data_IF_385586286188
#
_entry.id   IF_385586286188
#
_cell.length_a   1.000
_cell.length_b   1.000
_cell.length_c   1.000
_cell.angle_alpha   90.00
_cell.angle_beta   90.00
_cell.angle_gamma   90.00
#
_symmetry.space_group_name_H-M   'P 1'
#
loop_
_entity.id
_entity.type
_entity.pdbx_description
1 polymer ?
#
# COMPACT_ATOMS: atom_id res chain seq x y z
N UNK A 1 -12.42 -35.86 9.15
CA UNK A 1 -11.81 -35.76 9.09
C UNK A 1 -11.19 -34.00 8.50
N UNK A 2 -12.10 -33.64 8.34
CA UNK A 2 -11.76 -31.88 7.95
C UNK A 2 -11.13 -31.43 9.10
N UNK A 3 -11.92 -31.58 10.29
CA UNK A 3 -11.78 -30.59 11.78
C UNK A 3 -10.60 -31.14 12.57
N UNK A 4 -10.15 -31.83 12.14
CA UNK A 4 -8.79 -31.73 12.82
C UNK A 4 -7.12 -31.21 12.01
N UNK A 5 -7.41 -31.12 11.14
CA UNK A 5 -6.10 -30.65 10.36
C UNK A 5 -6.34 -28.48 10.76
N UNK A 6 -7.70 -28.48 11.28
CA UNK A 6 -7.63 -27.22 11.66
C UNK A 6 -6.96 -26.45 13.44
N UNK A 7 -7.12 -27.58 14.27
CA UNK A 7 -6.51 -27.69 15.24
C UNK A 7 -4.85 -27.13 15.86
N UNK A 8 -4.22 -26.67 14.38
CA UNK A 8 -2.77 -25.96 14.59
C UNK A 8 -2.88 -25.23 13.80
N UNK A 9 -3.59 -24.02 14.30
CA UNK A 9 -3.68 -22.54 13.70
C UNK A 9 -2.64 -22.11 14.41
N UNK A 10 -1.80 -22.30 13.84
CA UNK A 10 -0.19 -21.24 14.02
C UNK A 10 -0.71 -20.24 14.31
N UNK A 11 -0.29 -19.46 15.51
CA UNK A 11 -0.89 -18.12 15.78
C UNK A 11 -0.05 -17.29 14.46
N UNK A 12 -0.88 -16.46 14.06
CA UNK A 12 -0.71 -15.64 13.05
C UNK A 12 0.40 -15.01 13.28
N UNK A 13 1.43 -14.75 14.85
CA UNK A 13 2.73 -14.56 14.62
C UNK A 13 3.88 -15.14 14.11
N UNK A 14 3.54 -16.36 14.80
CA UNK A 14 4.37 -17.31 14.22
C UNK A 14 4.26 -17.94 12.64
N UNK A 15 3.40 -17.41 11.99
CA UNK A 15 3.20 -17.88 10.50
C UNK A 15 3.80 -16.86 9.73
N UNK A 16 3.54 -15.78 10.64
CA UNK A 16 4.31 -14.26 9.85
C UNK A 16 6.10 -14.78 9.89
N UNK A 17 6.30 -14.99 11.04
CA UNK A 17 7.78 -15.18 11.60
C UNK A 17 8.56 -16.45 10.72
N UNK A 18 7.96 -16.80 10.27
CA UNK A 18 8.18 -18.75 9.60
C UNK A 18 7.50 -18.47 8.40
N UNK A 19 7.36 -17.52 7.66
CA UNK A 19 6.44 -17.69 6.31
C UNK A 19 7.52 -17.50 5.17
N UNK A 20 7.36 -18.50 4.41
CA UNK A 20 7.97 -19.03 2.88
C UNK A 20 6.33 -19.09 1.96
N UNK A 21 7.15 -19.30 1.21
CA UNK A 21 6.53 -19.55 -0.40
C UNK A 21 5.41 -20.89 -0.79
N UNK A 22 6.11 -21.53 0.31
CA UNK A 22 5.34 -23.17 0.59
C UNK A 22 4.13 -22.68 1.50
N UNK A 23 3.72 -22.02 2.16
CA UNK A 23 3.21 -21.24 2.89
C UNK A 23 1.58 -20.63 2.15
N UNK A 24 1.80 -20.14 1.13
CA UNK A 24 0.90 -18.75 0.09
C UNK A 24 -0.36 -19.79 0.10
N UNK A 25 -0.47 -21.19 0.25
CA UNK A 25 -1.84 -21.68 -0.13
C UNK A 25 -2.72 -21.71 1.00
N UNK A 26 -2.43 -21.20 1.89
CA UNK A 26 -3.07 -20.36 3.67
C UNK A 26 -3.54 -19.49 3.53
N UNK A 27 -3.19 -18.55 2.37
CA UNK A 27 -3.83 -17.03 2.70
C UNK A 27 -3.94 -16.60 1.25
N UNK A 28 -3.55 -17.62 0.22
CA UNK A 28 -4.31 -17.62 -1.47
C UNK A 28 -5.56 -17.32 -1.06
N UNK A 29 -6.11 -16.26 -2.31
CA UNK A 29 -7.65 -16.32 -2.45
C UNK A 29 -7.88 -17.56 -2.88
N UNK A 30 -9.18 -18.79 -2.48
CA UNK A 30 -9.96 -19.34 -2.99
C UNK A 30 -11.21 -19.18 -3.51
N UNK A 31 -11.28 -18.91 -5.08
CA UNK A 31 -12.54 -18.71 -5.31
C UNK A 31 -13.55 -20.02 -5.89
N UNK A 32 -14.55 -19.95 -4.94
CA UNK A 32 -15.55 -21.15 -5.76
C UNK A 32 -16.30 -20.90 -6.82
N UNK A 33 -15.87 -19.80 -7.35
CA UNK A 33 -16.61 -19.57 -8.87
C UNK A 33 -17.88 -18.95 -8.72
N UNK A 34 -18.40 -18.04 -7.43
CA UNK A 34 -19.22 -17.13 -6.96
C UNK A 34 -18.90 -15.94 -7.23
N UNK A 35 -19.88 -14.96 -6.87
CA UNK A 35 -19.58 -13.57 -6.98
C UNK A 35 -20.35 -12.70 -5.67
N UNK A 36 -19.58 -12.03 -5.35
CA UNK A 36 -20.38 -11.23 -3.90
C UNK A 36 -20.90 -11.88 -3.02
N UNK A 37 -22.26 -11.90 -2.45
CA UNK A 37 -22.86 -12.64 -1.11
C UNK A 37 -22.28 -14.62 -1.42
N UNK A 38 -22.64 -14.46 -2.74
CA UNK A 38 -22.27 -16.37 -2.62
C UNK A 38 -20.90 -17.04 -3.29
N UNK A 39 -20.25 -15.72 -3.19
CA UNK A 39 -18.28 -16.13 -2.89
C UNK A 39 -18.34 -16.45 -1.21
N UNK A 40 -17.42 -17.48 -1.48
CA UNK A 40 -16.78 -17.87 -0.59
C UNK A 40 -15.60 -18.23 -0.79
N UNK A 41 -14.29 -17.67 0.34
CA UNK A 41 -12.83 -17.68 0.37
C UNK A 41 -12.51 -18.96 1.68
N UNK A 42 -12.30 -19.67 1.52
CA UNK A 42 -11.85 -20.37 2.72
C UNK A 42 -11.13 -20.05 3.30
N UNK A 43 -10.04 -19.60 2.99
CA UNK A 43 -8.99 -18.80 3.43
C UNK A 43 -8.53 -17.33 3.53
N UNK A 44 -9.48 -16.75 3.69
CA UNK A 44 -10.45 -14.86 3.89
C UNK A 44 -10.25 -15.25 5.14
N UNK A 45 -10.80 -15.57 6.51
CA UNK A 45 -10.85 -15.54 7.66
C UNK A 45 -9.00 -15.50 8.06
N UNK A 46 -8.27 -16.37 7.82
CA UNK A 46 -7.27 -16.58 8.23
C UNK A 46 -6.07 -15.36 7.89
N UNK A 47 -6.16 -14.70 6.47
CA UNK A 47 -6.08 -14.19 5.63
C UNK A 47 -5.77 -12.96 6.55
N UNK A 48 -6.81 -12.48 6.96
CA UNK A 48 -7.34 -11.02 7.64
C UNK A 48 -6.65 -11.49 8.93
N UNK A 49 -6.82 -12.31 9.65
CA UNK A 49 -6.24 -12.81 11.65
C UNK A 49 -4.34 -12.16 10.52
N UNK A 50 -4.28 -12.62 10.16
CA UNK A 50 -2.90 -12.51 9.62
C UNK A 50 -2.48 -11.19 9.22
N UNK A 51 -3.41 -9.99 8.41
CA UNK A 51 -3.24 -8.63 8.18
C UNK A 51 -3.70 -7.94 9.48
N UNK A 52 -4.41 -8.40 10.19
CA UNK A 52 -4.34 -7.33 11.50
C UNK A 52 -3.58 -7.78 12.36
N UNK A 53 -3.20 -8.84 12.37
CA UNK A 53 -1.33 -8.62 13.15
C UNK A 53 -1.00 -7.81 12.78
N UNK A 54 -0.20 -7.93 11.27
CA UNK A 54 0.65 -7.00 10.85
C UNK A 54 -0.03 -5.58 11.14
N UNK A 55 -1.27 -5.41 10.95
CA UNK A 55 -1.81 -3.68 11.51
C UNK A 55 -0.95 -3.59 12.69
N UNK A 56 -1.23 -4.77 14.16
CA UNK A 56 -1.18 -4.32 15.23
C UNK A 56 0.15 -4.27 15.75
N UNK A 57 1.17 -4.75 14.79
CA UNK A 57 2.88 -4.45 14.88
C UNK A 57 3.64 -3.48 13.89
N UNK A 58 2.47 -2.51 13.33
CA UNK A 58 2.31 -1.38 12.45
C UNK A 58 3.17 -1.69 11.07
N UNK A 59 3.21 -3.08 10.66
CA UNK A 59 3.47 -3.49 9.78
C UNK A 59 5.57 -3.95 9.75
N UNK A 60 5.99 -3.64 11.27
CA UNK A 60 7.26 -3.64 11.38
C UNK A 60 8.19 -4.98 10.99
N UNK A 61 9.25 -4.99 10.00
CA UNK A 61 10.26 -5.87 9.60
C UNK A 61 9.31 -7.08 9.05
N UNK A 62 8.51 -7.08 8.19
CA UNK A 62 7.97 -7.89 7.43
C UNK A 62 8.38 -8.41 6.24
N UNK A 63 8.33 -9.97 5.71
CA UNK A 63 8.51 -10.43 4.89
C UNK A 63 8.14 -9.88 3.64
N UNK A 64 8.91 -9.37 2.36
CA UNK A 64 8.04 -9.06 1.54
C UNK A 64 7.36 -9.78 0.48
N UNK A 65 7.78 -10.99 0.81
CA UNK A 65 7.07 -12.20 -0.12
C UNK A 65 5.40 -12.35 0.06
N UNK A 66 5.37 -12.09 1.93
CA UNK A 66 4.54 -12.23 2.55
C UNK A 66 3.54 -10.98 2.27
N UNK A 67 3.54 -9.88 1.84
CA UNK A 67 3.03 -8.62 1.89
C UNK A 67 2.51 -8.65 0.65
N UNK A 68 3.49 -9.08 -0.76
CA UNK A 68 2.95 -9.24 -1.74
C UNK A 68 1.95 -10.36 -2.16
N UNK A 69 2.24 -11.73 -1.46
CA UNK A 69 0.89 -12.78 -1.71
C UNK A 69 -0.47 -12.35 -0.84
N UNK A 70 -0.38 -11.57 0.12
CA UNK A 70 -0.81 -10.73 1.04
C UNK A 70 -2.40 -9.84 0.21
N UNK A 71 -1.40 -9.04 -0.91
CA UNK A 71 -2.35 -7.72 -1.69
C UNK A 71 -2.38 -8.58 -2.70
N UNK A 72 -1.71 -9.74 -3.74
CA UNK A 72 -2.32 -10.29 -4.69
C UNK A 72 -3.75 -10.91 -4.41
N UNK A 73 -3.73 -11.52 -3.11
CA UNK A 73 -4.90 -12.40 -2.66
C UNK A 73 -6.31 -11.29 -2.34
N UNK A 74 -5.91 -10.43 -1.85
CA UNK A 74 -7.15 -9.81 -1.63
C UNK A 74 -7.46 -8.83 -2.72
N UNK A 75 -6.66 -8.55 -3.46
CA UNK A 75 -6.68 -7.85 -4.60
C UNK A 75 -7.94 -8.56 -5.63
N UNK A 76 -8.21 -10.31 -5.69
CA UNK A 76 -8.25 -11.08 -6.44
C UNK A 76 -9.59 -11.18 -5.25
N UNK A 77 -9.81 -11.22 -4.00
CA UNK A 77 -11.11 -11.08 -3.38
C UNK A 77 -11.76 -9.76 -3.72
N UNK A 78 -10.66 -8.85 -4.00
CA UNK A 78 -11.90 -7.80 -3.92
C UNK A 78 -12.86 -7.73 -5.43
N UNK A 79 -12.22 -7.78 -6.29
CA UNK A 79 -12.62 -8.52 -7.91
C UNK A 79 -14.03 -9.24 -7.92
N UNK A 80 -13.36 -10.31 -7.33
CA UNK A 80 -14.86 -11.10 -7.09
C UNK A 80 -16.31 -10.76 -5.88
N UNK A 81 -15.50 -10.10 -4.83
CA UNK A 81 -16.86 -9.91 -3.84
C UNK A 81 -17.28 -8.89 -4.24
N UNK A 82 -16.55 -7.52 -4.89
CA UNK A 82 -17.07 -6.61 -5.39
C UNK A 82 -16.98 -5.61 -4.27
N UNK A 83 -16.19 -5.61 -3.65
CA UNK A 83 -15.91 -5.26 -1.97
C UNK A 83 -14.51 -4.98 -1.59
N UNK A 84 -13.57 -4.55 -0.56
CA UNK A 84 -12.22 -4.14 -0.74
C UNK A 84 -12.11 -4.57 0.69
N UNK A 85 -11.13 -4.58 1.28
CA UNK A 85 -10.62 -4.83 2.43
C UNK A 85 -10.65 -3.69 2.87
N UNK A 86 -11.08 -2.64 3.55
CA UNK A 86 -11.05 -1.50 4.39
C UNK A 86 -9.52 -1.11 4.38
N UNK A 87 -8.77 -1.34 4.97
CA UNK A 87 -7.15 -1.15 4.70
C UNK A 87 -6.04 -1.72 4.23
N UNK A 88 -7.09 -2.17 2.47
CA UNK A 88 -6.54 -2.62 1.64
C UNK A 88 -4.74 -1.39 1.30
N UNK A 89 -5.16 -0.30 1.24
CA UNK A 89 -4.22 0.95 1.12
C UNK A 89 -3.24 0.76 1.74
N UNK A 90 -3.50 0.35 2.96
CA UNK A 90 -2.08 0.09 4.28
C UNK A 90 -1.02 -1.26 3.93
N UNK A 91 -1.79 -2.17 3.19
CA UNK A 91 -1.08 -3.32 2.71
C UNK A 91 0.11 -2.95 1.35
N UNK A 92 -0.92 -2.11 0.50
CA UNK A 92 0.37 -1.90 -0.96
C UNK A 92 1.44 -0.41 -0.63
N UNK A 93 0.57 0.17 0.43
CA UNK A 93 1.62 0.52 0.92
C UNK A 93 2.89 0.27 1.63
N UNK A 94 2.94 -0.21 2.37
CA UNK A 94 3.66 -1.23 3.24
C UNK A 94 4.55 -2.21 2.16
N UNK A 95 3.84 -3.05 1.10
CA UNK A 95 4.50 -3.49 0.15
C UNK A 95 5.76 -2.68 -0.74
N UNK A 96 5.33 -1.05 -1.11
CA UNK A 96 6.06 -0.58 -1.75
C UNK A 96 7.27 -0.17 -0.59
N UNK A 97 7.10 0.61 0.58
CA UNK A 97 7.95 0.97 1.57
C UNK A 97 9.15 -0.20 2.04
N UNK A 98 8.66 -1.13 2.13
CA UNK A 98 9.87 -2.35 2.46
C UNK A 98 10.29 -2.74 1.16
N UNK A 99 9.51 -3.13 0.12
CA UNK A 99 10.20 -3.87 -1.06
C UNK A 99 10.66 -2.62 -2.31
N UNK A 100 10.51 -1.63 -2.33
CA UNK A 100 11.15 -0.93 -3.11
C UNK A 100 10.26 -1.22 -4.36
N UNK A 101 11.51 -1.47 -5.17
CA UNK A 101 10.77 -1.72 -6.83
C UNK A 101 10.75 -2.95 -7.17
N UNK A 102 10.82 -3.73 -6.05
CA UNK A 102 10.91 -5.59 -6.34
C UNK A 102 9.84 -6.30 -6.55
N UNK A 103 8.55 -5.58 -5.96
CA UNK A 103 7.52 -6.46 -6.17
C UNK A 103 6.40 -5.40 -7.40
N UNK A 104 7.35 -4.32 -7.52
CA UNK A 104 6.36 -3.06 -8.79
C UNK A 104 5.36 -3.50 -9.28
N UNK A 105 5.37 -4.72 -9.90
CA UNK A 105 4.65 -5.52 -11.18
C UNK A 105 3.56 -5.94 -10.18
N UNK A 106 3.79 -6.84 -9.41
CA UNK A 106 2.76 -7.20 -8.49
C UNK A 106 1.93 -5.96 -8.08
N UNK A 107 2.35 -5.18 -7.51
CA UNK A 107 1.77 -3.99 -6.62
C UNK A 107 0.65 -3.18 -8.35
N UNK A 108 1.00 -3.04 -9.51
CA UNK A 108 0.47 -2.67 -10.35
C UNK A 108 -0.57 -3.59 -10.84
N UNK A 109 -0.66 -4.62 -10.93
CA UNK A 109 -1.29 -5.42 -11.48
C UNK A 109 -2.26 -5.74 -10.45
N UNK A 110 -2.09 -5.88 -8.90
CA UNK A 110 -3.32 -5.83 -7.87
C UNK A 110 -3.96 -4.56 -7.73
N UNK A 111 -3.28 -3.45 -8.05
CA UNK A 111 -4.02 -2.21 -8.38
C UNK A 111 -4.92 -1.97 -9.31
N UNK A 112 -4.74 -2.54 -10.34
CA UNK A 112 -5.33 -2.45 -11.91
C UNK A 112 -6.58 -3.41 -11.74
N UNK A 113 -6.93 -4.39 -10.76
CA UNK A 113 -7.03 -5.53 -11.46
C UNK A 113 -8.79 -5.16 -11.20
N UNK A 114 -9.58 -4.49 -10.49
CA UNK A 114 -10.91 -3.79 -10.03
C UNK A 114 -11.20 -1.92 -9.99
N UNK A 115 -12.21 -1.79 -9.80
CA UNK A 115 -12.42 -0.13 -9.50
C UNK A 115 -12.17 0.21 -7.84
N UNK A 116 -12.38 -0.78 -7.23
CA UNK A 116 -12.20 -0.63 -5.69
C UNK A 116 -10.83 -1.12 -5.39
N UNK A 117 -9.96 -2.18 -6.01
CA UNK A 117 -8.39 -1.66 -5.91
C UNK A 117 -7.75 -0.63 -6.28
N UNK A 118 -8.32 0.30 -7.38
CA UNK A 118 -7.69 1.46 -7.94
C UNK A 118 -7.81 2.80 -7.31
N UNK A 119 -9.44 2.46 -7.13
CA UNK A 119 -9.32 3.60 -5.75
C UNK A 119 -9.13 3.40 -4.19
N UNK A 120 -8.76 2.65 -4.09
CA UNK A 120 -8.00 2.54 -2.62
C UNK A 120 -6.39 2.66 -2.68
N UNK A 121 -6.30 2.26 -3.93
CA UNK A 121 -4.56 2.25 -4.02
C UNK A 121 -4.10 3.74 -4.14
N UNK A 122 -5.10 4.77 -4.69
CA UNK A 122 -4.95 6.17 -4.87
C UNK A 122 -4.82 6.18 -3.65
N UNK A 123 -4.79 5.77 -2.22
CA UNK A 123 -4.84 6.52 -0.85
C UNK A 123 -3.81 6.04 -0.16
N UNK A 124 -2.83 5.14 -0.84
CA UNK A 124 -1.48 4.95 -0.41
C UNK A 124 -0.85 6.20 -0.14
N UNK A 125 0.22 6.07 1.05
CA UNK A 125 0.61 7.30 1.27
C UNK A 125 2.07 7.50 1.16
N UNK A 126 3.21 7.97 0.00
CA UNK A 126 4.22 7.44 -0.41
C UNK A 126 5.51 8.76 0.13
N UNK A 127 5.04 10.12 1.17
CA UNK A 127 5.73 11.50 0.93
C UNK A 127 7.07 11.57 1.09
N UNK A 128 7.78 10.50 1.54
CA UNK A 128 8.80 10.74 1.89
C UNK A 128 9.52 9.34 0.79
N UNK A 129 9.47 8.64 -0.26
CA UNK A 129 9.37 8.05 -1.63
C UNK A 129 9.52 9.12 -2.86
N UNK A 130 10.97 8.72 -3.47
CA UNK A 130 11.59 9.54 -4.01
C UNK A 130 10.67 9.00 -5.43
N UNK A 131 9.50 9.46 -5.89
CA UNK A 131 8.15 9.14 -6.69
C UNK A 131 8.35 8.84 -8.30
N UNK A 132 9.58 9.99 -8.64
CA UNK A 132 10.32 10.17 -9.77
C UNK A 132 11.09 8.76 -10.46
N UNK A 133 11.88 8.19 -9.09
CA UNK A 133 12.34 7.12 -9.68
C UNK A 133 11.19 5.70 -10.20
N UNK A 134 10.26 5.79 -9.45
CA UNK A 134 9.42 4.62 -9.91
C UNK A 134 8.86 5.02 -11.01
N UNK A 135 8.52 6.29 -11.43
CA UNK A 135 7.93 6.73 -12.38
C UNK A 135 9.04 6.19 -13.47
N UNK A 136 10.23 6.27 -13.55
CA UNK A 136 11.02 6.16 -14.62
C UNK A 136 11.16 4.75 -14.56
N UNK A 137 10.95 4.13 -13.87
CA UNK A 137 11.11 2.44 -13.72
C UNK A 137 9.91 1.86 -14.23
N UNK A 138 8.71 2.00 -14.17
CA UNK A 138 8.04 1.82 -14.79
C UNK A 138 7.63 2.14 -16.46
N UNK A 139 8.05 3.72 -16.80
CA UNK A 139 7.99 3.78 -18.29
C UNK A 139 9.22 3.23 -18.99
N UNK A 140 10.25 2.29 -18.27
CA UNK A 140 11.53 1.74 -18.81
C UNK A 140 10.51 -0.09 -18.73
N UNK A 141 10.41 -0.90 -18.11
CA UNK A 141 9.38 -1.77 -17.87
C UNK A 141 8.23 -1.82 -19.16
N UNK A 142 7.65 -0.98 -19.16
CA UNK A 142 6.44 -0.47 -19.87
C UNK A 142 7.37 -0.78 -21.34
N UNK A 143 8.31 0.00 -21.72
CA UNK A 143 9.12 -0.03 -22.96
C UNK A 143 9.43 -0.92 -23.36
N UNK A 144 9.85 -1.94 -22.57
CA UNK A 144 10.47 -3.88 -22.56
C UNK A 144 9.00 -4.49 -23.51
N UNK A 145 8.38 -4.58 -22.42
CA UNK A 145 6.96 -5.46 -23.12
C UNK A 145 6.03 -5.09 -24.34
N UNK A 146 5.66 -6.24 -24.64
CA UNK A 146 5.09 -6.63 -26.04
C UNK A 146 3.12 -6.50 -25.35
N UNK A 147 2.66 -7.52 -24.44
CA UNK A 147 1.65 -8.39 -23.83
C UNK A 147 0.44 -7.10 -23.56
N UNK A 148 -0.25 -6.74 -24.11
CA UNK A 148 -1.55 -5.80 -24.14
C UNK A 148 -2.03 -5.14 -23.20
N UNK A 149 -2.76 -6.11 -22.44
CA UNK A 149 -2.82 -5.99 -20.86
C UNK A 149 -1.93 -6.08 -19.84
N UNK A 150 -0.56 -5.78 -19.99
CA UNK A 150 0.56 -5.11 -19.48
C UNK A 150 0.86 -3.95 -19.55
N UNK A 151 1.02 -3.19 -20.66
CA UNK A 151 0.96 -2.18 -21.37
C UNK A 151 -0.22 -1.38 -20.33
N UNK A 152 -1.78 -1.84 -20.44
CA UNK A 152 -2.92 -0.83 -19.69
C UNK A 152 -2.53 -0.84 -18.25
N UNK A 153 -1.78 -1.82 -17.63
CA UNK A 153 -1.75 -1.98 -15.77
C UNK A 153 -0.31 -0.84 -15.80
N UNK A 154 0.79 -0.88 -16.65
CA UNK A 154 1.64 0.30 -16.77
C UNK A 154 1.55 1.30 -16.89
N UNK A 155 0.68 1.70 -18.11
CA UNK A 155 -0.10 3.23 -18.26
C UNK A 155 -1.30 3.65 -16.77
N UNK A 156 -1.70 2.76 -16.22
CA UNK A 156 -2.42 2.86 -15.28
C UNK A 156 -1.45 3.12 -13.96
N UNK A 157 -0.34 2.41 -14.11
CA UNK A 157 0.74 2.35 -13.19
C UNK A 157 1.19 4.00 -13.12
N UNK A 158 1.59 4.80 -14.21
CA UNK A 158 2.29 6.00 -14.27
C UNK A 158 1.13 6.82 -13.82
N UNK A 159 -0.17 7.04 -14.12
CA UNK A 159 -1.32 7.64 -13.56
C UNK A 159 -1.52 7.63 -12.13
N UNK A 160 -1.02 6.20 -11.32
CA UNK A 160 -1.40 6.45 -10.27
C UNK A 160 0.18 6.86 -9.64
N UNK A 161 1.25 6.73 -10.10
CA UNK A 161 2.53 7.25 -9.14
C UNK A 161 3.10 8.80 -9.80
N UNK A 162 1.66 9.74 -10.64
CA UNK A 162 1.79 10.88 -10.78
C UNK A 162 0.78 11.67 -10.17
N UNK A 163 -0.13 11.00 -9.59
CA UNK A 163 -1.55 11.14 -8.71
C UNK A 163 -0.03 11.02 -6.84
N UNK A 164 0.32 10.39 -6.56
CA UNK A 164 1.44 10.95 -5.62
C UNK A 164 2.24 11.73 -5.58
N UNK A 165 3.00 11.80 -6.67
CA UNK A 165 3.77 12.84 -7.39
C UNK A 165 2.95 14.53 -7.01
N UNK A 166 1.77 14.63 -7.26
CA UNK A 166 0.80 16.29 -7.44
C UNK A 166 0.51 16.04 -5.71
N UNK A 167 0.10 15.02 -5.05
CA UNK A 167 -0.09 15.28 -3.67
C UNK A 167 1.08 15.27 -3.40
N UNK A 168 2.58 15.09 -2.95
CA UNK A 168 3.50 15.35 -2.30
C UNK A 168 3.86 16.75 -2.56
N UNK A 169 3.52 17.40 -4.06
CA UNK A 169 3.98 18.78 -4.34
C UNK A 169 3.22 19.76 -3.67
N UNK A 170 2.05 19.14 -3.72
CA UNK A 170 0.61 19.87 -3.13
C UNK A 170 1.51 20.08 -1.35
N UNK A 171 1.41 19.19 -1.06
CA UNK A 171 1.95 19.00 0.87
C UNK A 171 2.75 20.23 1.10
N UNK A 172 4.26 20.04 0.03
CA UNK A 172 5.34 20.95 -0.04
C UNK A 172 4.47 22.54 -0.44
N UNK A 173 3.68 23.03 -1.18
CA UNK A 173 3.19 24.12 -1.21
C UNK A 173 2.31 24.91 -0.21
N UNK A 174 1.37 23.84 0.74
CA UNK A 174 1.18 24.53 2.13
C UNK A 174 1.92 24.64 2.71
N UNK A 175 2.90 23.69 3.41
CA UNK A 175 3.86 23.71 4.53
C UNK A 175 4.82 25.40 3.53
N UNK A 176 5.43 25.17 2.72
CA UNK A 176 6.09 26.98 2.47
C UNK A 176 4.84 28.31 2.33
N UNK A 177 3.76 28.04 1.98
CA UNK A 177 2.57 28.99 2.28
C UNK A 177 2.48 29.54 4.06
N UNK A 178 2.43 28.58 4.72
CA UNK A 178 2.27 28.46 6.37
C UNK A 178 3.68 29.04 6.77
N UNK A 179 4.72 28.64 6.60
CA UNK A 179 5.66 29.18 6.85
C UNK A 179 6.24 30.80 6.27
N UNK A 180 5.80 31.41 4.91
CA UNK A 180 5.45 31.88 4.52
C UNK A 180 4.90 33.32 5.26
N UNK A 181 3.58 32.99 5.80
CA UNK A 181 2.55 33.82 6.59
C UNK A 181 2.59 34.14 8.36
N UNK A 182 3.97 32.85 8.57
CA UNK A 182 4.54 32.66 9.53
C UNK A 182 5.41 33.80 10.16
N UNK A 183 6.53 33.70 9.31
CA UNK A 183 7.11 34.75 9.44
C UNK A 183 7.07 35.92 9.87
N UNK A 184 6.32 36.83 9.22
CA UNK A 184 5.91 37.89 9.54
C UNK A 184 5.66 38.34 11.36
N UNK A 185 5.32 37.27 11.95
CA UNK A 185 5.04 37.50 13.06
C UNK A 185 5.94 36.92 14.15
N UNK A 186 6.75 36.12 13.66
CA UNK A 186 7.61 35.38 14.77
C UNK A 186 8.77 36.47 14.34
N UNK A 187 9.24 36.83 13.07
CA UNK A 187 10.37 37.85 13.32
C UNK A 187 9.88 39.49 13.61
N UNK A 188 8.70 39.94 13.60
CA UNK A 188 8.52 40.64 14.53
C UNK A 188 8.18 40.82 16.19
N UNK A 189 7.71 39.37 16.10
CA UNK A 189 8.14 39.47 17.64
C UNK A 189 9.29 39.13 18.34
N UNK A 190 10.35 38.15 17.66
CA UNK A 190 12.12 38.35 18.15
C UNK A 190 12.24 39.79 18.36
N UNK A 191 12.09 40.85 16.98
CA UNK A 191 12.49 42.03 17.23
C UNK A 191 11.71 42.88 18.14
N UNK A 192 10.20 42.92 18.83
CA UNK A 192 9.89 43.65 19.78
C UNK A 192 10.60 42.80 21.03
N UNK A 193 11.52 41.45 20.94
CA UNK A 193 12.04 41.12 21.97
C UNK A 193 13.27 41.41 21.93
N UNK A 194 13.87 41.19 21.41
CA UNK A 194 15.02 42.62 21.08
C UNK A 194 15.44 43.88 21.67
N UNK A 195 14.71 44.87 21.08
CA UNK A 195 14.25 45.79 21.40
C UNK A 195 13.41 46.07 22.96
N UNK A 196 13.30 45.11 23.42
CA UNK A 196 12.81 45.43 25.08
C UNK A 196 14.27 45.04 26.07
N UNK A 197 14.93 44.30 25.50
CA UNK A 197 16.30 43.76 26.04
C UNK A 197 17.26 45.31 26.10
N UNK A 198 17.63 45.99 25.03
CA UNK A 198 18.15 46.79 24.39
C UNK A 198 17.95 47.89 24.74
N UNK A 199 16.69 48.67 25.43
CA UNK A 199 16.39 50.02 25.78
C UNK A 199 16.13 49.79 27.36
N UNK A 200 16.52 48.87 27.98
CA UNK A 200 16.58 48.82 29.72
C UNK A 200 18.07 48.61 30.62
#
# INVERSE_FOLDING_TARGET
>A
MKSQQRTEIMNAGKFIEEYSSNQVKYISFQWNGKHANEMVDDNLDFRREIIKYLESINYHNINGELLRDLLIAESQYAKEAWGIYRHYNLLAENLIRQTGKLYLDDFLISASLSFDTYCSTLAVDLTDIDIDEYIIEIYERRAMIQKENMIKTYDMGIDIFLSYKAKQSKANDLVRQEINTSKPNILKNILRFIKKIFVS
#
